data_IF_927058607053
#
_entry.id   IF_927058607053
#
_cell.length_a   1.000
_cell.length_b   1.000
_cell.length_c   1.000
_cell.angle_alpha   90.00
_cell.angle_beta   90.00
_cell.angle_gamma   90.00
#
_symmetry.space_group_name_H-M   'P 1'
#
loop_
_entity.id
_entity.type
_entity.pdbx_description
1 polymer ?
#
# COMPACT_ATOMS: atom_id res chain seq x y z
N UNK A 1 -6.80 -4.88 -18.27
CA UNK A 1 -5.41 -4.49 -18.54
C UNK A 1 -5.14 -3.10 -18.66
N UNK A 2 -5.96 -2.36 -19.86
CA UNK A 2 -5.59 -0.99 -20.64
C UNK A 2 -5.94 0.24 -19.30
N UNK A 3 -6.59 -0.01 -18.61
CA UNK A 3 -6.52 1.35 -17.10
C UNK A 3 -6.26 0.61 -16.08
N UNK A 4 -5.89 -0.74 -15.71
CA UNK A 4 -5.77 -1.02 -14.89
C UNK A 4 -4.22 0.04 -13.74
N UNK A 5 -3.58 0.07 -14.62
CA UNK A 5 -2.05 1.12 -14.41
C UNK A 5 -2.97 2.42 -14.04
N UNK A 6 -3.48 3.00 -14.51
CA UNK A 6 -4.24 4.63 -14.44
C UNK A 6 -5.71 4.22 -13.22
N UNK A 7 -5.95 3.66 -12.60
CA UNK A 7 -6.57 3.17 -11.85
C UNK A 7 -6.19 3.03 -10.33
N UNK A 8 -5.10 2.57 -10.68
CA UNK A 8 -3.51 2.22 -9.59
C UNK A 8 -3.48 3.77 -9.51
N UNK A 9 -2.73 4.03 -10.17
CA UNK A 9 -2.25 5.77 -10.22
C UNK A 9 -2.96 6.86 -9.15
N UNK A 10 -4.67 6.54 -10.08
CA UNK A 10 -5.91 7.77 -9.20
C UNK A 10 -5.89 7.31 -8.50
N UNK A 11 -6.19 5.97 -7.40
CA UNK A 11 -6.59 5.70 -6.05
C UNK A 11 -5.01 5.87 -5.66
N UNK A 12 -3.74 5.41 -5.41
CA UNK A 12 -2.59 6.06 -4.70
C UNK A 12 -2.91 7.62 -4.55
N UNK A 13 -2.88 8.39 -5.76
CA UNK A 13 -2.91 9.65 -5.36
C UNK A 13 -4.32 10.08 -4.69
N UNK A 14 -5.03 9.73 -5.00
CA UNK A 14 -6.32 10.74 -3.86
C UNK A 14 -6.22 9.90 -2.51
N UNK A 15 -5.52 8.73 -2.17
CA UNK A 15 -5.16 8.48 -0.81
C UNK A 15 -4.09 9.49 -0.02
N UNK A 16 -3.10 9.52 -0.92
CA UNK A 16 -1.79 10.50 -0.50
C UNK A 16 -2.26 12.18 -0.55
N UNK A 17 -2.70 12.32 -1.56
CA UNK A 17 -3.61 13.73 -1.20
C UNK A 17 -4.29 13.97 0.03
N UNK A 18 -4.96 12.75 0.56
CA UNK A 18 -5.60 13.03 1.70
C UNK A 18 -5.39 12.58 2.96
N UNK A 19 -4.57 11.76 3.34
CA UNK A 19 -4.31 10.88 4.33
C UNK A 19 -2.88 11.23 4.32
N UNK A 20 -1.99 11.26 5.51
CA UNK A 20 -0.71 10.89 5.62
C UNK A 20 -0.74 9.44 6.12
N UNK A 21 0.47 8.55 5.75
CA UNK A 21 0.02 6.78 5.84
C UNK A 21 1.30 6.32 7.03
N UNK A 22 1.05 6.25 7.73
CA UNK A 22 1.60 6.04 9.20
C UNK A 22 1.87 4.26 9.05
N UNK A 23 2.94 3.75 9.18
CA UNK A 23 3.62 2.26 9.00
C UNK A 23 2.90 1.97 10.25
N UNK A 24 2.41 0.61 10.76
CA UNK A 24 2.27 0.07 12.45
C UNK A 24 2.80 -0.72 12.04
N UNK A 25 3.52 -1.87 11.12
CA UNK A 25 4.28 -2.46 10.77
C UNK A 25 5.76 -2.38 10.78
N UNK A 26 6.68 -2.85 11.41
CA UNK A 26 8.32 -2.31 11.05
C UNK A 26 8.56 -3.05 9.65
N UNK A 27 9.56 -2.38 9.22
CA UNK A 27 10.04 -2.61 8.24
C UNK A 27 10.59 -4.15 7.98
N UNK A 28 11.72 -4.18 8.96
CA UNK A 28 12.49 -5.53 9.46
C UNK A 28 12.14 -6.54 9.14
N UNK A 29 10.63 -6.68 9.83
CA UNK A 29 9.87 -7.81 9.70
C UNK A 29 8.86 -7.76 8.58
N UNK A 30 8.94 -7.19 7.68
CA UNK A 30 8.32 -7.54 6.07
C UNK A 30 9.22 -8.76 5.46
N UNK A 31 8.48 -9.90 5.22
CA UNK A 31 8.93 -10.59 4.55
C UNK A 31 8.07 -10.75 3.43
N UNK A 32 8.43 -11.20 1.93
CA UNK A 32 8.04 -11.16 0.71
C UNK A 32 7.98 -12.58 0.40
N UNK A 33 7.11 -13.67 0.42
CA UNK A 33 6.80 -14.90 -0.61
C UNK A 33 6.75 -14.54 -2.19
N UNK A 34 7.50 -15.25 -3.03
CA UNK A 34 7.73 -15.50 -4.37
C UNK A 34 7.18 -16.79 -4.69
N UNK A 35 5.67 -17.34 -4.49
CA UNK A 35 5.12 -18.37 -5.24
C UNK A 35 4.54 -17.50 -6.66
N UNK A 36 3.51 -17.78 -6.71
CA UNK A 36 2.71 -17.63 -8.79
C UNK A 36 2.67 -16.23 -8.42
N UNK A 37 2.63 -15.68 -7.46
CA UNK A 37 2.31 -14.25 -7.55
C UNK A 37 3.23 -13.69 -6.05
N UNK A 38 4.08 -12.12 -6.53
CA UNK A 38 4.70 -11.46 -4.97
C UNK A 38 3.91 -10.80 -4.68
N UNK A 39 3.94 -11.36 -3.25
CA UNK A 39 3.08 -10.65 -2.47
C UNK A 39 4.34 -10.40 -0.92
N UNK A 40 3.71 -10.07 0.61
CA UNK A 40 3.81 -9.95 1.38
C UNK A 40 3.66 -11.31 2.23
N UNK A 41 4.10 -11.61 3.23
CA UNK A 41 3.92 -12.97 4.03
C UNK A 41 2.39 -12.95 5.08
N UNK A 42 2.66 -11.61 5.18
CA UNK A 42 1.37 -11.40 6.30
C UNK A 42 0.62 -9.80 5.76
N UNK A 43 -0.12 -9.75 6.01
CA UNK A 43 -0.94 -8.66 5.93
C UNK A 43 0.03 -7.26 6.76
N UNK A 44 -0.15 -6.41 6.01
CA UNK A 44 1.23 -5.00 6.30
C UNK A 44 -0.57 -4.13 7.04
N UNK A 45 -0.01 -3.94 7.99
CA UNK A 45 -0.98 -2.73 8.91
C UNK A 45 -0.35 -1.08 8.72
N UNK A 46 -1.35 -0.05 7.99
CA UNK A 46 -1.13 0.67 7.92
C UNK A 46 -2.32 1.74 8.47
N UNK A 47 -2.00 3.02 9.01
CA UNK A 47 -2.89 4.01 9.90
C UNK A 47 -2.92 4.95 8.92
N UNK A 48 -4.22 5.30 8.62
CA UNK A 48 -4.82 6.22 7.85
C UNK A 48 -5.13 7.57 8.10
N UNK A 49 -4.06 8.54 8.36
CA UNK A 49 -3.92 9.87 9.35
C UNK A 49 -4.63 10.97 8.09
N UNK A 50 -5.82 11.96 8.41
CA UNK A 50 -6.51 12.71 7.83
C UNK A 50 -5.78 13.81 7.47
N UNK A 51 -5.52 14.66 6.20
CA UNK A 51 -4.99 15.88 5.97
C UNK A 51 -5.60 16.77 6.29
N UNK A 52 -5.78 17.78 7.05
CA UNK A 52 -6.29 19.04 6.65
C UNK A 52 -6.74 19.75 5.74
#
# INVERSE_FOLDING_TARGET
>A
QKYAMLELKLFIAYVLHNFYLEPIDRTENMNIELDLVLRTSHALRVKFIPRN
#
